data_IF_448959490519
#
_entry.id   IF_448959490519
#
_cell.length_a   1.000
_cell.length_b   1.000
_cell.length_c   1.000
_cell.angle_alpha   90.00
_cell.angle_beta   90.00
_cell.angle_gamma   90.00
#
_symmetry.space_group_name_H-M   'P 1'
#
loop_
_entity.id
_entity.type
_entity.pdbx_description
1 polymer ?
#
# COMPACT_ATOMS: atom_id res chain seq x y z
N UNK A 1 -42.64 -35.33 15.56
CA UNK A 1 -42.56 -36.27 16.47
C UNK A 1 -41.18 -37.01 15.99
N UNK A 2 -40.42 -37.24 16.50
CA UNK A 2 -38.92 -37.66 16.91
C UNK A 2 -37.81 -36.95 17.15
N UNK A 3 -37.78 -36.93 18.54
CA UNK A 3 -36.72 -36.19 19.39
C UNK A 3 -35.57 -37.90 19.33
N UNK A 4 -34.10 -37.20 18.98
CA UNK A 4 -33.14 -37.92 19.98
C UNK A 4 -32.49 -37.65 20.42
N UNK A 5 -31.88 -37.76 21.63
CA UNK A 5 -30.68 -37.63 22.70
C UNK A 5 -29.89 -38.10 22.75
N UNK A 6 -28.84 -38.26 23.00
CA UNK A 6 -27.81 -38.83 24.30
C UNK A 6 -26.26 -38.82 23.44
N UNK A 7 -25.18 -38.49 24.46
CA UNK A 7 -25.06 -39.10 25.38
C UNK A 7 -23.66 -38.37 26.14
N UNK A 8 -23.41 -37.56 27.15
CA UNK A 8 -22.59 -37.96 28.03
C UNK A 8 -21.50 -38.66 28.06
N UNK A 9 -20.10 -38.43 28.24
CA UNK A 9 -19.49 -39.88 28.83
C UNK A 9 -18.10 -38.85 29.92
N UNK A 10 -18.74 -38.66 31.07
CA UNK A 10 -17.44 -38.28 31.96
C UNK A 10 -17.28 -39.99 32.69
N UNK A 11 -15.74 -39.51 33.05
CA UNK A 11 -14.87 -40.63 33.90
C UNK A 11 -13.64 -39.87 34.14
N UNK A 12 -13.59 -40.49 35.65
CA UNK A 12 -13.19 -39.62 36.48
C UNK A 12 -11.59 -40.67 37.12
N UNK A 13 -10.95 -39.55 37.52
CA UNK A 13 -10.02 -39.62 38.63
C UNK A 13 -9.80 -41.36 39.79
N UNK A 14 -8.43 -41.49 39.38
CA UNK A 14 -8.03 -41.93 40.55
C UNK A 14 -6.32 -41.59 40.93
N UNK A 15 -6.26 -40.99 42.79
CA UNK A 15 -4.89 -40.65 43.16
C UNK A 15 -4.35 -41.49 43.87
N UNK A 16 -3.03 -41.65 43.94
CA UNK A 16 -2.60 -41.95 45.19
C UNK A 16 -0.98 -41.70 45.07
N UNK A 17 -0.88 -41.27 46.43
CA UNK A 17 0.53 -40.70 47.01
C UNK A 17 0.38 -41.90 48.08
N UNK A 18 1.91 -41.96 49.23
CA UNK A 18 3.37 -42.13 49.04
C UNK A 18 4.28 -42.91 49.37
N UNK A 19 5.15 -42.96 49.49
CA UNK A 19 6.46 -44.06 49.82
C UNK A 19 7.95 -43.00 49.92
N UNK A 20 8.32 -42.71 51.18
CA UNK A 20 9.53 -42.56 51.68
C UNK A 20 11.50 -42.76 51.31
N UNK A 21 11.68 -41.97 51.28
CA UNK A 21 13.01 -41.83 51.62
C UNK A 21 14.29 -42.97 51.32
N UNK A 22 15.20 -43.05 50.95
CA UNK A 22 16.79 -42.61 51.06
C UNK A 22 18.01 -42.16 50.66
N UNK A 23 18.63 -41.74 51.00
CA UNK A 23 19.85 -40.71 50.86
C UNK A 23 20.74 -41.90 50.30
N UNK A 24 21.64 -41.38 49.37
CA UNK A 24 23.30 -41.19 49.69
C UNK A 24 23.93 -40.79 48.38
N UNK A 25 25.25 -40.60 48.77
CA UNK A 25 26.33 -39.52 47.99
C UNK A 25 26.40 -39.47 46.51
N UNK A 26 26.95 -37.80 46.87
CA UNK A 26 27.28 -37.49 45.13
C UNK A 26 28.59 -38.03 44.54
N UNK A 27 28.57 -37.46 42.75
CA UNK A 27 29.79 -36.69 43.24
C UNK A 27 28.99 -35.84 41.62
N UNK A 28 29.96 -34.57 41.93
CA UNK A 28 30.07 -33.82 41.11
C UNK A 28 30.25 -34.13 39.79
N UNK A 29 29.62 -34.30 38.49
CA UNK A 29 29.73 -33.39 36.86
C UNK A 29 28.96 -32.13 35.97
N UNK A 30 30.08 -31.42 36.19
CA UNK A 30 30.08 -30.24 35.17
C UNK A 30 29.25 -30.93 34.28
N UNK A 31 28.14 -30.56 33.74
CA UNK A 31 27.32 -30.45 32.79
C UNK A 31 26.98 -28.91 32.09
N UNK A 32 28.04 -28.60 31.26
CA UNK A 32 27.93 -27.52 30.01
C UNK A 32 26.37 -27.54 29.56
N UNK A 33 25.32 -27.75 30.29
CA UNK A 33 24.01 -27.48 29.34
C UNK A 33 23.83 -26.08 28.61
N UNK A 34 24.10 -25.97 27.85
CA UNK A 34 23.82 -25.38 26.56
C UNK A 34 23.06 -25.41 25.55
N UNK A 35 21.61 -25.18 26.61
CA UNK A 35 20.46 -25.05 25.53
C UNK A 35 20.87 -24.17 24.27
N UNK A 36 21.13 -25.46 23.28
CA UNK A 36 20.93 -24.08 22.01
C UNK A 36 19.73 -23.77 21.47
N UNK A 37 19.44 -22.65 21.92
CA UNK A 37 18.27 -21.89 21.34
C UNK A 37 18.14 -22.54 19.93
N UNK A 38 17.01 -23.05 18.96
CA UNK A 38 17.41 -23.07 17.75
C UNK A 38 17.39 -22.13 16.88
N UNK A 39 18.30 -21.58 16.34
CA UNK A 39 18.61 -20.51 15.96
C UNK A 39 17.38 -20.11 14.73
N UNK A 40 16.72 -19.74 15.06
CA UNK A 40 15.22 -19.26 13.83
C UNK A 40 15.99 -19.16 12.84
N UNK A 41 16.05 -19.57 10.96
CA UNK A 41 16.50 -19.09 9.70
C UNK A 41 15.94 -18.30 9.54
N UNK A 42 16.99 -17.01 9.71
CA UNK A 42 16.23 -15.81 8.90
C UNK A 42 15.89 -16.00 7.82
N UNK A 43 14.90 -16.32 7.00
CA UNK A 43 14.04 -16.01 6.16
C UNK A 43 14.89 -15.12 5.13
N UNK A 44 15.50 -15.88 4.57
CA UNK A 44 16.50 -15.06 3.57
C UNK A 44 15.94 -14.31 2.47
N UNK A 45 15.41 -13.38 2.33
CA UNK A 45 14.47 -12.60 1.20
C UNK A 45 15.58 -11.93 0.74
N UNK A 46 15.35 -11.92 -0.88
CA UNK A 46 16.26 -11.48 -2.10
C UNK A 46 16.57 -10.34 -1.95
N UNK A 47 17.85 -10.00 -2.07
CA UNK A 47 18.70 -8.95 -1.96
C UNK A 47 19.36 -8.32 -3.32
N UNK A 48 19.10 -7.02 -3.68
CA UNK A 48 19.94 -6.69 -5.04
C UNK A 48 19.81 -4.79 -4.53
N UNK A 49 21.58 -4.72 -4.48
CA UNK A 49 21.62 -3.45 -3.98
C UNK A 49 21.38 -2.35 -5.24
N UNK A 50 21.46 -3.10 -6.44
CA UNK A 50 20.95 -1.81 -7.58
C UNK A 50 19.98 -1.38 -7.72
N UNK A 51 18.75 -1.60 -6.86
CA UNK A 51 17.43 -1.23 -6.84
C UNK A 51 17.60 -0.36 -5.51
N UNK A 52 18.43 -0.27 -4.52
CA UNK A 52 18.18 0.67 -3.56
C UNK A 52 19.19 2.01 -4.09
N UNK A 53 19.96 1.59 -4.52
CA UNK A 53 21.28 2.55 -5.11
C UNK A 53 20.60 3.24 -6.13
N UNK A 54 19.53 3.00 -7.11
CA UNK A 54 18.74 3.62 -7.95
C UNK A 54 17.52 4.66 -7.43
N UNK A 55 17.28 4.09 -6.20
CA UNK A 55 16.01 4.93 -5.65
C UNK A 55 16.82 6.11 -4.92
N UNK A 56 17.65 6.06 -4.11
CA UNK A 56 18.63 7.03 -3.55
C UNK A 56 19.08 7.98 -4.84
N UNK A 57 19.68 7.22 -5.53
CA UNK A 57 19.85 8.68 -6.78
C UNK A 57 18.76 9.46 -7.18
N UNK A 58 17.34 8.66 -7.52
CA UNK A 58 16.46 9.51 -8.28
C UNK A 58 15.30 10.24 -6.89
N UNK A 59 15.76 9.71 -5.81
CA UNK A 59 15.14 10.09 -4.65
C UNK A 59 16.30 11.57 -3.84
N UNK A 60 17.25 11.98 -4.75
CA UNK A 60 18.08 13.13 -4.62
C UNK A 60 18.82 12.95 -3.10
N UNK A 61 19.23 11.53 -2.50
CA UNK A 61 19.67 11.40 -1.33
C UNK A 61 20.95 10.70 -2.36
N UNK A 62 22.31 10.86 -1.11
CA UNK A 62 24.09 10.27 -1.24
C UNK A 62 23.82 9.04 -1.19
N UNK A 63 24.14 8.15 -2.05
CA UNK A 63 24.36 6.57 -1.86
C UNK A 63 25.33 6.61 -1.32
N UNK A 64 25.14 4.86 -0.73
CA UNK A 64 26.63 4.75 -0.01
C UNK A 64 28.09 4.43 -0.93
N UNK A 65 28.95 4.64 -0.09
CA UNK A 65 30.39 4.12 -0.93
C UNK A 65 30.07 2.92 -1.48
N UNK A 66 30.81 2.68 -2.49
CA UNK A 66 30.78 1.28 -3.23
C UNK A 66 29.17 1.13 -4.49
N UNK A 67 28.18 2.56 -4.11
CA UNK A 67 27.32 2.33 -5.08
C UNK A 67 27.67 2.76 -6.13
N UNK A 68 27.22 1.89 -7.53
CA UNK A 68 27.14 2.10 -8.68
C UNK A 68 26.90 3.12 -9.51
N UNK A 69 26.28 4.07 -8.71
CA UNK A 69 25.78 5.21 -9.06
C UNK A 69 26.35 6.39 -8.21
N UNK A 70 27.55 6.28 -7.30
CA UNK A 70 28.05 6.93 -6.34
C UNK A 70 28.52 8.30 -7.56
N UNK A 71 29.75 7.62 -8.43
CA UNK A 71 30.27 8.97 -9.15
C UNK A 71 29.47 9.98 -10.05
N UNK A 72 28.06 9.43 -10.43
CA UNK A 72 27.00 10.28 -10.84
C UNK A 72 26.73 11.75 -10.19
N UNK A 73 26.90 10.96 -8.74
CA UNK A 73 26.55 12.33 -7.63
C UNK A 73 27.44 14.07 -7.50
N UNK A 74 28.51 13.60 -8.03
CA UNK A 74 29.76 14.68 -8.01
C UNK A 74 29.29 15.73 -9.44
N UNK A 75 28.58 15.25 -10.32
CA UNK A 75 28.33 16.19 -11.13
C UNK A 75 27.15 17.27 -10.95
N UNK A 76 27.18 18.65 -12.03
CA UNK A 76 26.36 19.41 -11.63
C UNK A 76 24.61 19.21 -11.66
N UNK A 77 24.57 18.04 -12.93
CA UNK A 77 23.15 18.22 -13.32
C UNK A 77 22.47 17.29 -11.80
N UNK A 78 23.13 16.56 -10.90
CA UNK A 78 22.72 15.70 -10.06
C UNK A 78 22.39 16.69 -8.79
N UNK A 79 23.73 17.34 -8.62
CA UNK A 79 23.57 18.25 -7.44
C UNK A 79 22.38 19.48 -7.56
N UNK A 80 22.09 19.65 -8.46
CA UNK A 80 21.35 20.75 -9.35
C UNK A 80 20.09 20.21 -8.61
N UNK A 81 19.78 18.63 -8.76
CA UNK A 81 18.54 18.12 -9.05
C UNK A 81 18.07 17.37 -7.41
N UNK A 82 19.12 17.17 -6.68
CA UNK A 82 19.26 17.34 -5.31
C UNK A 82 18.39 17.79 -4.39
N UNK A 83 19.17 19.46 -4.69
CA UNK A 83 18.26 20.47 -3.76
C UNK A 83 17.54 20.74 -4.32
N UNK A 84 17.03 20.61 -5.95
CA UNK A 84 15.26 20.99 -5.91
C UNK A 84 14.19 19.79 -5.46
N UNK A 85 15.21 18.67 -5.23
CA UNK A 85 14.14 17.69 -4.62
C UNK A 85 14.21 17.76 -3.03
N UNK A 86 14.94 18.36 -2.33
CA UNK A 86 15.44 18.50 -0.78
C UNK A 86 14.08 19.63 -0.92
N UNK A 87 14.31 20.65 -1.78
CA UNK A 87 13.33 22.00 -1.76
C UNK A 87 11.51 21.56 -1.97
N UNK A 88 11.39 20.74 -2.54
CA UNK A 88 9.81 19.96 -2.95
C UNK A 88 9.26 19.55 -1.21
N UNK A 89 10.05 18.45 -0.81
CA UNK A 89 10.06 17.20 0.21
C UNK A 89 9.92 17.95 1.44
N UNK A 90 10.22 19.57 0.98
CA UNK A 90 10.13 20.69 2.50
C UNK A 90 8.81 20.48 3.41
N UNK A 91 8.14 20.92 2.49
CA UNK A 91 6.31 20.90 2.88
C UNK A 91 5.80 19.67 3.44
N UNK A 92 6.12 18.49 2.89
CA UNK A 92 5.90 17.47 3.09
C UNK A 92 6.45 16.91 4.15
N UNK A 93 7.66 16.62 4.29
CA UNK A 93 8.27 16.75 5.78
C UNK A 93 7.74 17.30 6.58
N UNK A 94 7.33 18.74 6.74
CA UNK A 94 6.26 19.31 8.10
C UNK A 94 5.15 18.47 8.03
N UNK A 95 4.29 18.05 7.04
CA UNK A 95 3.05 17.65 7.20
C UNK A 95 2.64 16.06 7.48
N UNK A 96 3.80 15.33 7.37
CA UNK A 96 3.94 13.71 7.62
C UNK A 96 4.21 13.26 8.80
N UNK A 97 4.36 14.04 10.13
CA UNK A 97 4.77 13.46 11.21
C UNK A 97 3.38 13.91 12.02
N UNK A 98 2.57 15.05 11.40
CA UNK A 98 1.21 15.22 11.54
C UNK A 98 0.27 14.01 11.62
N UNK A 99 0.50 13.58 10.26
CA UNK A 99 -0.66 12.59 9.73
C UNK A 99 -0.19 10.87 10.47
N UNK A 100 1.09 11.11 10.48
CA UNK A 100 1.42 9.78 11.64
C UNK A 100 1.07 9.92 12.80
N UNK A 101 1.18 11.03 13.59
CA UNK A 101 0.59 11.24 14.97
C UNK A 101 -0.71 10.84 14.91
N UNK A 102 -1.45 11.53 13.76
CA UNK A 102 -3.23 10.91 14.12
C UNK A 102 -3.61 9.40 13.47
N UNK A 103 -2.65 8.93 12.53
CA UNK A 103 -2.90 7.79 12.20
C UNK A 103 -2.26 7.15 13.78
N UNK A 104 -1.59 6.77 14.18
CA UNK A 104 -1.16 6.30 15.36
C UNK A 104 -2.39 6.48 16.40
N UNK A 105 -3.03 7.13 16.39
CA UNK A 105 -3.90 7.61 17.62
C UNK A 105 -4.88 7.00 16.75
N UNK A 106 -5.77 7.56 16.30
CA UNK A 106 -7.31 7.54 15.39
C UNK A 106 -7.66 6.04 14.49
N UNK A 107 -6.35 5.67 13.97
CA UNK A 107 -6.37 4.40 12.76
C UNK A 107 -5.41 3.13 13.45
N UNK A 108 -4.17 3.09 14.60
CA UNK A 108 -3.90 2.00 14.55
C UNK A 108 -4.07 0.48 14.31
N UNK A 109 -3.77 0.75 12.87
CA UNK A 109 -4.46 -0.82 12.47
C UNK A 109 -2.70 -1.53 12.83
N UNK A 110 -2.82 -2.88 13.35
CA UNK A 110 -1.68 -3.70 13.19
C UNK A 110 -1.58 -4.29 12.21
N UNK A 111 -0.75 -5.23 12.02
CA UNK A 111 -0.23 -5.76 10.79
C UNK A 111 -1.34 -6.24 9.36
N UNK A 112 -0.72 -6.85 8.86
CA UNK A 112 -1.88 -7.78 7.81
C UNK A 112 -1.76 -6.98 6.44
N UNK A 113 -2.72 -7.23 5.66
CA UNK A 113 -2.92 -6.94 4.10
C UNK A 113 -3.81 -5.70 4.21
N UNK A 114 -2.63 -4.48 3.64
CA UNK A 114 -3.57 -3.41 2.85
C UNK A 114 -3.55 -3.52 1.23
N UNK A 115 -4.95 -3.37 1.19
CA UNK A 115 -5.37 -3.19 0.14
C UNK A 115 -5.84 -1.42 -0.39
N UNK A 116 -4.98 -1.24 -1.51
CA UNK A 116 -4.99 0.42 -1.81
C UNK A 116 -5.62 0.63 -3.20
N UNK A 117 -6.58 0.09 -3.45
CA UNK A 117 -6.96 0.47 -4.95
C UNK A 117 -7.00 2.05 -5.71
N UNK A 118 -6.98 2.55 -6.86
CA UNK A 118 -6.89 3.59 -7.24
C UNK A 118 -5.56 4.29 -6.86
N UNK A 119 -4.88 4.01 -6.07
CA UNK A 119 -3.71 4.71 -5.50
C UNK A 119 -3.19 5.54 -6.11
N UNK A 120 -2.51 4.84 -7.51
CA UNK A 120 -1.46 5.57 -8.37
C UNK A 120 0.03 5.03 -7.45
N UNK A 121 1.24 5.59 -7.85
CA UNK A 121 2.45 5.28 -6.46
C UNK A 121 2.39 5.83 -5.72
N UNK A 122 1.27 5.98 -4.54
CA UNK A 122 1.11 6.71 -3.43
C UNK A 122 1.42 5.20 -2.61
N UNK A 123 2.27 5.60 -2.20
CA UNK A 123 3.28 4.87 -1.32
C UNK A 123 3.51 5.98 0.05
N UNK A 124 3.51 7.21 0.01
CA UNK A 124 3.22 8.09 0.85
C UNK A 124 2.48 7.85 1.89
N UNK A 125 1.29 7.82 1.65
CA UNK A 125 0.04 7.94 2.57
C UNK A 125 -0.47 6.24 2.55
N UNK A 126 -0.03 5.23 1.99
CA UNK A 126 -0.13 4.20 2.72
C UNK A 126 0.94 3.76 3.91
N UNK A 127 1.97 4.25 3.42
CA UNK A 127 3.28 3.81 4.57
C UNK A 127 2.97 5.15 5.73
N UNK A 128 2.16 6.61 5.58
CA UNK A 128 1.62 7.17 6.69
C UNK A 128 0.56 6.57 7.43
N UNK A 129 -0.36 5.93 7.28
CA UNK A 129 -1.53 5.81 7.74
C UNK A 129 -1.91 4.33 7.86
N UNK A 130 -0.98 3.47 7.52
CA UNK A 130 -0.83 2.28 7.34
C UNK A 130 0.67 1.63 7.96
N UNK A 131 1.34 2.00 8.88
CA UNK A 131 2.73 1.91 8.66
C UNK A 131 2.95 0.26 9.29
N UNK A 132 2.24 -0.51 10.00
CA UNK A 132 2.80 -1.38 10.39
C UNK A 132 2.19 -2.96 9.78
N UNK A 133 1.45 -2.51 8.44
CA UNK A 133 0.78 -3.51 7.20
C UNK A 133 2.49 -3.94 6.75
N UNK A 134 2.33 -5.67 6.39
CA UNK A 134 3.41 -6.23 6.23
C UNK A 134 3.50 -6.23 4.62
N UNK A 135 2.39 -6.62 4.06
CA UNK A 135 1.53 -7.09 2.86
C UNK A 135 0.83 -5.46 2.26
N UNK A 136 1.03 -4.80 1.20
CA UNK A 136 0.63 -3.63 0.72
C UNK A 136 0.50 -4.17 -1.20
N UNK A 137 -0.61 -3.42 -1.48
CA UNK A 137 -1.60 -4.40 -2.86
C UNK A 137 -2.09 -3.21 -3.09
N UNK A 138 -1.05 -2.40 -3.92
CA UNK A 138 -1.65 -1.03 -4.83
C UNK A 138 -2.19 -1.48 -6.50
N UNK A 139 -3.30 -1.13 -6.92
CA UNK A 139 -4.07 -1.48 -8.12
C UNK A 139 -4.54 0.08 -8.55
N UNK A 140 -3.35 0.66 -9.73
CA UNK A 140 -3.85 1.94 -10.54
C UNK A 140 -4.18 1.89 -11.78
N UNK A 141 -3.99 2.42 -12.69
CA UNK A 141 -3.95 3.25 -14.19
C UNK A 141 -2.70 2.90 -15.14
N UNK A 142 -2.06 3.78 -14.24
CA UNK A 142 -0.67 3.88 -14.44
C UNK A 142 0.16 2.89 -14.86
N UNK A 143 0.98 3.12 -15.77
CA UNK A 143 1.88 1.52 -16.11
C UNK A 143 2.76 2.05 -15.07
N UNK A 144 3.58 0.19 -15.23
CA UNK A 144 4.59 0.31 -14.16
C UNK A 144 5.80 0.93 -14.22
N UNK A 145 6.25 1.05 -15.58
CA UNK A 145 7.37 1.59 -16.13
C UNK A 145 8.38 0.39 -16.13
N UNK A 146 9.92 0.88 -16.44
CA UNK A 146 10.81 0.21 -16.07
C UNK A 146 11.99 0.84 -15.58
N UNK A 147 13.28 -0.50 -15.31
CA UNK A 147 14.33 0.60 -14.70
C UNK A 147 15.27 0.66 -15.47
N UNK A 148 15.58 1.95 -15.54
CA UNK A 148 16.46 2.32 -16.27
C UNK A 148 17.87 2.86 -15.88
N UNK A 149 18.80 2.32 -16.78
CA UNK A 149 19.91 2.26 -16.33
C UNK A 149 21.01 3.99 -16.65
N UNK A 150 21.33 4.06 -15.97
CA UNK A 150 21.29 5.84 -15.42
C UNK A 150 22.70 5.77 -15.64
N UNK A 151 23.77 4.96 -15.78
CA UNK A 151 25.10 5.39 -16.45
C UNK A 151 25.19 5.34 -17.99
N UNK A 152 24.26 4.59 -18.45
CA UNK A 152 23.75 5.03 -20.10
C UNK A 152 23.79 5.95 -20.17
N UNK A 153 22.32 6.03 -19.51
CA UNK A 153 21.47 8.04 -19.85
C UNK A 153 22.47 8.94 -19.63
N UNK A 154 23.40 8.92 -18.44
CA UNK A 154 24.59 9.80 -18.08
C UNK A 154 25.65 9.89 -19.42
N UNK A 155 25.89 8.28 -19.76
CA UNK A 155 27.36 8.75 -21.10
C UNK A 155 26.45 8.85 -22.45
N UNK A 156 24.99 8.97 -22.59
CA UNK A 156 24.08 9.32 -23.73
C UNK A 156 23.81 10.89 -23.03
N UNK A 157 24.58 11.70 -22.29
CA UNK A 157 23.66 13.64 -21.74
C UNK A 157 22.30 13.49 -21.54
N UNK A 158 21.80 12.49 -21.09
CA UNK A 158 20.04 11.92 -21.13
C UNK A 158 19.70 12.12 -19.20
N UNK A 159 20.41 11.74 -18.51
CA UNK A 159 20.36 11.45 -17.13
C UNK A 159 19.52 12.81 -16.82
N UNK A 160 20.11 14.26 -17.22
CA UNK A 160 19.29 15.40 -16.70
C UNK A 160 18.35 15.84 -16.90
N UNK A 161 17.55 14.92 -18.03
CA UNK A 161 15.91 15.04 -19.00
C UNK A 161 15.11 14.22 -18.30
N UNK A 162 15.78 12.95 -17.74
CA UNK A 162 15.34 12.02 -16.64
C UNK A 162 14.74 12.41 -15.80
N UNK A 163 15.66 13.12 -14.85
CA UNK A 163 15.68 13.10 -13.35
C UNK A 163 14.83 14.64 -13.47
N UNK A 164 14.71 15.22 -14.33
CA UNK A 164 13.95 16.54 -14.63
C UNK A 164 12.44 15.96 -14.70
N UNK A 165 12.32 15.31 -15.49
CA UNK A 165 11.23 14.48 -15.64
C UNK A 165 10.56 14.20 -14.17
N UNK A 166 10.94 13.05 -13.49
CA UNK A 166 10.71 12.49 -12.10
C UNK A 166 10.45 13.53 -11.40
N UNK A 167 11.57 14.82 -11.74
CA UNK A 167 11.39 16.07 -10.27
C UNK A 167 9.68 16.57 -11.00
N UNK A 168 9.53 16.44 -12.06
CA UNK A 168 8.20 17.40 -12.44
C UNK A 168 6.65 16.48 -12.17
N UNK A 169 6.97 15.18 -12.20
CA UNK A 169 5.89 14.32 -11.70
C UNK A 169 5.71 14.56 -10.19
N UNK A 170 7.30 14.38 -9.61
CA UNK A 170 6.71 14.58 -8.22
C UNK A 170 6.37 15.61 -7.59
N UNK A 171 6.34 17.07 -8.17
CA UNK A 171 5.89 18.45 -7.91
C UNK A 171 4.41 18.36 -7.81
N UNK A 172 4.11 17.58 -8.86
CA UNK A 172 2.41 17.43 -9.28
C UNK A 172 1.53 17.11 -8.18
N UNK A 173 2.07 15.49 -7.76
CA UNK A 173 2.40 14.70 -6.84
C UNK A 173 1.92 15.63 -5.53
N UNK A 174 3.24 15.83 -4.85
CA UNK A 174 3.11 16.80 -3.49
C UNK A 174 2.36 18.18 -3.37
N UNK A 175 2.45 18.85 -4.87
CA UNK A 175 1.67 20.23 -4.55
C UNK A 175 -0.09 19.90 -4.71
N UNK A 176 -0.85 18.90 -5.34
CA UNK A 176 -2.09 18.63 -5.02
C UNK A 176 -2.46 17.37 -4.17
N UNK A 177 -2.12 17.04 -3.33
CA UNK A 177 -1.95 14.97 -2.49
C UNK A 177 -2.57 14.94 -3.38
N UNK A 178 -3.11 14.21 -4.52
CA UNK A 178 -3.04 13.49 -5.12
C UNK A 178 -2.69 13.26 -6.85
N UNK A 179 -3.11 12.09 -7.43
CA UNK A 179 -2.75 11.56 -8.84
C UNK A 179 -3.94 11.61 -9.71
N UNK A 180 -3.41 12.77 -10.87
CA UNK A 180 -4.22 13.17 -12.03
C UNK A 180 -3.47 11.43 -12.75
N UNK A 181 -4.21 10.71 -13.18
CA UNK A 181 -4.11 10.13 -14.36
C UNK A 181 -3.45 10.35 -15.59
N UNK A 182 -4.70 10.97 -16.27
CA UNK A 182 -4.41 11.69 -17.43
C UNK A 182 -3.24 12.33 -17.46
N UNK A 183 -2.86 13.05 -16.48
CA UNK A 183 -1.76 14.50 -16.54
C UNK A 183 -0.31 13.45 -16.83
N UNK A 184 -0.58 12.16 -15.69
CA UNK A 184 0.80 11.86 -15.67
C UNK A 184 1.30 10.92 -16.81
N UNK A 185 -0.49 10.15 -17.11
CA UNK A 185 0.17 9.32 -18.91
C UNK A 185 0.70 10.31 -19.47
N UNK A 186 0.43 11.49 -19.31
CA UNK A 186 0.81 12.56 -20.44
C UNK A 186 2.46 13.09 -20.40
N UNK A 187 2.83 12.92 -19.12
CA UNK A 187 4.22 13.13 -18.95
C UNK A 187 5.13 11.88 -18.54
N UNK A 188 4.64 10.33 -18.31
CA UNK A 188 5.48 9.73 -18.51
C UNK A 188 5.37 9.34 -20.13
N UNK A 189 5.09 10.04 -20.76
CA UNK A 189 4.98 9.27 -22.61
C UNK A 189 6.32 9.83 -23.03
N UNK A 190 7.55 10.40 -22.30
CA UNK A 190 8.48 10.81 -22.71
C UNK A 190 10.19 10.08 -21.46
N UNK A 191 10.52 10.32 -21.57
CA UNK A 191 11.89 9.67 -20.22
C UNK A 191 11.47 8.93 -19.19
N UNK A 192 10.42 9.14 -18.99
CA UNK A 192 9.97 8.29 -17.74
C UNK A 192 8.43 7.62 -18.00
N UNK A 193 8.73 6.60 -18.02
CA UNK A 193 8.24 5.47 -18.81
C UNK A 193 6.84 5.19 -17.87
N UNK A 194 6.55 5.32 -16.48
CA UNK A 194 5.97 4.69 -15.71
C UNK A 194 5.83 5.09 -13.87
N UNK A 195 5.20 4.44 -13.19
CA UNK A 195 5.52 4.70 -11.64
C UNK A 195 6.09 4.46 -11.40
N UNK A 196 7.12 3.44 -11.44
CA UNK A 196 8.34 3.09 -10.31
C UNK A 196 9.05 3.64 -10.04
N UNK A 197 9.44 4.82 -11.10
CA UNK A 197 10.87 5.57 -10.41
C UNK A 197 9.83 6.40 -8.95
N UNK A 198 8.28 6.64 -9.37
CA UNK A 198 7.52 7.93 -8.11
C UNK A 198 7.66 6.84 -6.89
N UNK A 199 7.47 5.88 -6.95
CA UNK A 199 7.16 4.70 -5.87
C UNK A 199 8.19 4.41 -5.26
N UNK A 200 9.36 4.14 -5.77
CA UNK A 200 10.40 4.12 -5.18
C UNK A 200 11.31 5.35 -4.35
N UNK A 201 10.89 6.09 -5.37
CA UNK A 201 11.54 7.79 -4.05
C UNK A 201 10.45 8.00 -3.38
N UNK A 202 9.15 7.72 -3.05
CA UNK A 202 8.76 7.54 -1.83
C UNK A 202 8.81 6.78 -0.77
N UNK A 203 9.50 5.16 -1.18
CA UNK A 203 10.25 4.70 -0.46
C UNK A 203 11.24 5.30 0.40
N UNK A 204 12.13 5.77 -0.46
CA UNK A 204 13.55 6.60 -0.05
C UNK A 204 13.18 7.46 0.88
N UNK A 205 12.43 8.24 0.65
CA UNK A 205 12.13 10.01 1.19
C UNK A 205 11.44 9.37 2.79
N UNK A 206 10.79 8.51 2.98
CA UNK A 206 10.07 7.93 3.96
C UNK A 206 10.64 6.73 4.66
N UNK A 207 12.19 6.90 4.61
CA UNK A 207 13.37 6.29 5.49
C UNK A 207 12.94 4.61 5.47
N UNK A 208 13.11 4.44 4.01
CA UNK A 208 13.06 2.67 3.89
C UNK A 208 14.00 2.26 2.90
N UNK A 209 14.82 1.30 3.10
CA UNK A 209 15.59 0.45 2.35
C UNK A 209 15.03 -0.18 1.37
N UNK A 210 15.28 -0.14 -0.29
CA UNK A 210 14.94 -1.43 -0.78
C UNK A 210 15.29 -2.47 -1.47
N UNK A 211 15.06 -3.64 -0.55
CA UNK A 211 15.91 -4.90 -0.68
C UNK A 211 15.96 -5.23 -1.99
N UNK A 212 14.93 -5.29 -3.01
CA UNK A 212 14.69 -6.40 -4.01
C UNK A 212 13.26 -5.47 -4.62
N UNK A 213 13.26 -5.83 -6.20
CA UNK A 213 12.29 -5.81 -7.19
C UNK A 213 12.39 -7.14 -8.10
N UNK A 214 11.19 -7.32 -7.73
CA UNK A 214 10.77 -8.46 -8.96
C UNK A 214 9.54 -8.67 -10.13
N UNK A 215 9.47 -9.36 -10.76
CA UNK A 215 8.23 -9.15 -12.01
C UNK A 215 7.54 -10.06 -11.45
N UNK A 216 5.98 -10.33 -11.18
CA UNK A 216 5.27 -11.23 -10.77
C UNK A 216 3.86 -11.62 -11.91
N UNK A 217 3.74 -12.30 -12.05
CA UNK A 217 2.22 -12.86 -12.93
C UNK A 217 1.59 -13.63 -12.39
N UNK A 218 0.11 -13.06 -12.52
CA UNK A 218 -0.95 -13.81 -11.74
C UNK A 218 -1.19 -14.66 -12.47
N UNK A 219 -1.38 -16.12 -11.47
CA UNK A 219 -2.08 -17.01 -12.37
C UNK A 219 -3.44 -17.10 -12.37
N UNK A 220 -3.99 -18.11 -13.02
CA UNK A 220 -5.72 -18.74 -13.05
C UNK A 220 -6.53 -18.48 -11.71
N UNK A 221 -6.20 -19.14 -10.93
CA UNK A 221 -5.98 -19.22 -9.55
C UNK A 221 -6.21 -17.80 -8.50
N UNK A 222 -5.56 -17.10 -9.07
CA UNK A 222 -5.47 -15.72 -8.74
C UNK A 222 -3.89 -15.79 -7.84
N UNK A 223 -3.24 -17.08 -7.81
CA UNK A 223 -2.03 -16.85 -6.71
C UNK A 223 -0.62 -16.03 -7.69
N UNK A 224 -0.02 -15.69 -7.09
CA UNK A 224 1.14 -15.00 -8.06
C UNK A 224 2.71 -15.87 -8.13
N UNK A 225 3.29 -15.89 -9.38
CA UNK A 225 4.41 -16.52 -9.66
C UNK A 225 5.65 -15.70 -10.18
N UNK A 226 6.48 -15.56 -10.27
CA UNK A 226 7.92 -15.14 -10.75
C UNK A 226 8.05 -15.68 -12.28
N UNK A 227 7.80 -17.34 -12.28
CA UNK A 227 7.71 -18.18 -13.67
C UNK A 227 6.93 -17.10 -14.35
N UNK A 228 7.80 -16.58 -15.29
CA UNK A 228 6.99 -16.50 -16.71
C UNK A 228 7.36 -17.66 -18.02
N UNK A 229 7.87 -18.75 -17.93
CA UNK A 229 7.89 -19.42 -19.02
C UNK A 229 6.31 -19.81 -19.59
N UNK A 230 5.10 -19.81 -18.23
CA UNK A 230 4.09 -19.97 -19.37
C UNK A 230 2.98 -19.00 -18.93
N UNK A 231 3.90 -17.94 -19.58
CA UNK A 231 3.17 -16.59 -19.88
C UNK A 231 1.87 -16.82 -20.71
N UNK A 232 0.84 -16.70 -20.69
CA UNK A 232 0.13 -17.07 -21.51
C UNK A 232 -0.49 -15.34 -21.82
N UNK A 233 -0.86 -14.68 -22.60
CA UNK A 233 -1.22 -13.39 -23.26
C UNK A 233 -2.30 -12.81 -22.60
N UNK A 234 -2.71 -13.28 -21.52
CA UNK A 234 -4.03 -12.96 -20.81
C UNK A 234 -3.54 -12.61 -19.24
N UNK A 235 -2.60 -13.10 -18.81
CA UNK A 235 -1.88 -12.61 -17.65
C UNK A 235 -2.07 -11.17 -16.87
N UNK A 236 -1.97 -11.03 -15.79
CA UNK A 236 -1.49 -9.49 -15.13
C UNK A 236 -0.58 -9.86 -14.75
N UNK A 237 0.43 -9.09 -15.19
CA UNK A 237 2.11 -8.33 -14.84
C UNK A 237 2.13 -7.53 -14.07
N UNK A 238 2.88 -7.79 -12.78
CA UNK A 238 2.84 -6.62 -11.43
C UNK A 238 4.50 -6.57 -11.34
N UNK A 239 4.25 -5.47 -10.64
CA UNK A 239 5.77 -5.39 -9.67
C UNK A 239 5.89 -5.82 -8.33
N UNK A 240 6.50 -7.08 -7.56
CA UNK A 240 6.95 -6.79 -6.24
C UNK A 240 7.92 -6.43 -5.34
N UNK A 241 7.69 -5.43 -4.94
CA UNK A 241 9.31 -4.92 -3.75
C UNK A 241 8.78 -5.50 -2.30
N UNK A 242 10.24 -5.99 -2.02
CA UNK A 242 10.79 -6.06 -0.87
C UNK A 242 11.39 -5.26 -0.43
N UNK A 243 10.90 -4.29 1.13
CA UNK A 243 11.54 -3.41 1.60
C UNK A 243 11.61 -3.18 3.18
N UNK A 244 12.50 -2.32 3.71
CA UNK A 244 11.92 -2.75 5.66
C UNK A 244 12.33 -0.93 5.40
N UNK A 245 11.91 -0.79 6.71
CA UNK A 245 12.45 0.77 7.63
C UNK A 245 14.05 0.28 7.78
N UNK A 246 14.78 1.73 7.40
CA UNK A 246 16.26 1.50 7.94
C UNK A 246 16.49 1.13 8.87
N UNK A 247 15.52 1.57 10.55
CA UNK A 247 15.58 0.83 11.59
C UNK A 247 15.20 -0.17 12.02
N UNK A 248 14.47 -0.91 11.06
CA UNK A 248 13.87 -2.51 11.35
C UNK A 248 14.01 -3.02 10.33
N UNK A 249 14.04 -4.81 11.08
CA UNK A 249 15.05 -6.10 10.42
C UNK A 249 13.40 -6.20 9.81
N UNK A 250 12.02 -5.73 9.87
CA UNK A 250 10.75 -6.45 9.26
C UNK A 250 10.76 -6.31 8.20
N UNK A 251 10.41 -6.75 7.09
CA UNK A 251 10.19 -6.82 5.64
C UNK A 251 9.15 -7.13 5.27
N UNK A 252 8.67 -5.63 4.69
CA UNK A 252 7.59 -5.39 3.98
C UNK A 252 7.57 -6.10 2.50
N UNK A 253 6.35 -6.39 1.85
CA UNK A 253 6.04 -6.42 0.43
C UNK A 253 5.17 -5.61 0.06
N UNK A 254 5.34 -5.06 -1.26
CA UNK A 254 4.24 -4.28 -2.18
C UNK A 254 4.30 -4.02 -3.65
N UNK A 255 3.58 -5.39 -3.65
CA UNK A 255 2.75 -5.67 -4.65
C UNK A 255 2.16 -4.83 -5.57
N UNK A 256 2.46 -4.24 -7.03
CA UNK A 256 1.85 -3.19 -7.74
C UNK A 256 1.45 -3.88 -8.95
N UNK A 257 -0.01 -3.49 -9.76
CA UNK A 257 -0.62 -3.73 -10.71
C UNK A 257 -1.21 -2.38 -11.51
N UNK A 258 -1.26 -2.13 -12.86
CA UNK A 258 -2.32 -1.63 -13.70
C UNK A 258 -2.86 -1.95 -13.90
N UNK A 259 -4.22 -2.12 -13.53
CA UNK A 259 -5.05 -2.73 -14.08
C UNK A 259 -6.45 -1.95 -13.63
N UNK A 260 -7.38 -2.21 -15.02
CA UNK A 260 -8.75 -1.30 -14.56
C UNK A 260 -9.43 -2.36 -13.62
N UNK A 261 -9.91 -2.05 -12.69
CA UNK A 261 -10.97 -2.96 -11.74
C UNK A 261 -12.28 -2.41 -11.73
N UNK A 262 -13.08 -2.34 -13.64
CA UNK A 262 -14.19 -2.07 -13.65
C UNK A 262 -14.94 -3.09 -14.12
N UNK A 263 -16.53 -3.58 -13.93
CA UNK A 263 -16.65 -4.64 -13.58
C UNK A 263 -16.89 -5.20 -15.71
N UNK A 264 -16.90 -3.99 -16.59
CA UNK A 264 -16.76 -4.57 -17.78
C UNK A 264 -15.56 -4.10 -18.79
N UNK A 265 -15.82 -5.22 -19.72
CA UNK A 265 -14.58 -4.45 -20.76
C UNK A 265 -14.67 -3.12 -21.28
N UNK A 266 -14.23 -2.05 -21.58
CA UNK A 266 -13.91 -0.63 -21.98
C UNK A 266 -12.68 -0.45 -22.81
N UNK A 267 -13.69 -0.02 -23.83
CA UNK A 267 -12.38 0.55 -25.21
C UNK A 267 -11.49 1.92 -24.54
N UNK A 268 -10.09 1.66 -24.77
CA UNK A 268 -9.35 2.93 -24.01
C UNK A 268 -9.39 4.02 -25.29
N UNK A 269 -8.71 4.99 -25.00
CA UNK A 269 -8.82 6.23 -25.79
C UNK A 269 -7.47 5.53 -26.94
N UNK A 270 -6.86 4.55 -27.35
CA UNK A 270 -5.84 4.32 -27.92
C UNK A 270 -6.98 2.85 -28.97
N UNK A 271 -7.82 2.62 -28.61
CA UNK A 271 -8.79 1.38 -28.63
C UNK A 271 -8.26 0.27 -28.74
N UNK A 272 -8.18 -0.17 -27.52
CA UNK A 272 -7.30 -1.39 -26.96
C UNK A 272 -8.74 -1.54 -25.96
N UNK A 273 -9.02 -2.51 -26.21
CA UNK A 273 -10.36 -2.97 -25.15
C UNK A 273 -9.52 -4.07 -23.85
N UNK A 274 -9.75 -3.36 -23.01
CA UNK A 274 -9.45 -3.54 -20.99
C UNK A 274 -10.04 -4.27 -20.86
N UNK A 275 -10.10 -5.86 -20.21
CA UNK A 275 -10.65 -6.67 -19.52
C UNK A 275 -11.49 -6.11 -18.83
N UNK A 276 -12.89 -6.59 -18.20
CA UNK A 276 -13.25 -5.99 -17.08
C UNK A 276 -13.26 -7.33 -16.05
N UNK A 277 -13.85 -6.84 -14.74
CA UNK A 277 -13.65 -7.94 -13.66
C UNK A 277 -14.93 -9.00 -13.92
N UNK A 278 -15.88 -8.96 -14.74
CA UNK A 278 -16.92 -9.93 -14.99
C UNK A 278 -15.90 -11.63 -15.35
N UNK A 279 -14.64 -11.09 -16.14
CA UNK A 279 -14.27 -11.77 -17.75
C UNK A 279 -12.70 -12.78 -17.19
N UNK A 280 -12.90 -11.65 -15.71
CA UNK A 280 -11.02 -12.00 -15.05
C UNK A 280 -11.36 -12.59 -13.65
N UNK A 281 -11.43 -13.85 -13.84
CA UNK A 281 -11.96 -14.67 -12.88
C UNK A 281 -10.76 -14.95 -11.75
N UNK A 282 -9.19 -14.83 -12.35
CA UNK A 282 -8.17 -14.70 -12.00
C UNK A 282 -8.00 -13.74 -11.05
N UNK A 283 -8.14 -12.48 -11.14
CA UNK A 283 -7.99 -11.24 -10.53
C UNK A 283 -9.19 -11.26 -9.48
N UNK A 284 -10.34 -11.73 -9.60
CA UNK A 284 -11.56 -11.62 -8.96
C UNK A 284 -10.97 -12.49 -7.61
N UNK A 285 -10.04 -13.97 -7.85
CA UNK A 285 -10.00 -15.14 -7.19
C UNK A 285 -8.52 -14.29 -6.54
N UNK A 286 -7.71 -13.59 -6.58
CA UNK A 286 -6.79 -12.87 -6.22
C UNK A 286 -7.20 -11.92 -5.08
N UNK A 287 -8.00 -11.02 -5.56
CA UNK A 287 -8.47 -10.35 -4.75
C UNK A 287 -9.51 -10.60 -3.62
N UNK A 288 -10.05 -11.58 -3.49
CA UNK A 288 -10.49 -12.59 -2.63
C UNK A 288 -9.32 -13.16 -1.71
N UNK A 289 -8.41 -13.53 -2.17
CA UNK A 289 -7.48 -14.82 -0.89
C UNK A 289 -6.38 -13.69 -0.86
N UNK A 290 -6.51 -12.15 -0.94
CA UNK A 290 -5.24 -11.67 -0.43
C UNK A 290 -4.88 -11.54 1.12
N UNK A 291 -6.32 -11.72 1.68
CA UNK A 291 -6.78 -11.59 3.03
C UNK A 291 -6.60 -10.29 3.55
N UNK A 292 -7.52 -9.27 3.14
CA UNK A 292 -7.32 -8.17 2.85
C UNK A 292 -7.60 -7.61 4.84
N UNK A 293 -6.55 -7.15 5.25
CA UNK A 293 -6.75 -6.55 6.58
C UNK A 293 -7.52 -4.89 6.69
N UNK A 294 -7.12 -4.43 5.92
CA UNK A 294 -7.13 -2.87 5.81
C UNK A 294 -7.53 -2.48 4.48
N UNK A 295 -8.63 -1.53 4.29
CA UNK A 295 -8.76 -1.16 2.72
C UNK A 295 -8.38 0.73 2.91
N UNK A 296 -7.59 1.27 1.83
CA UNK A 296 -7.35 2.87 2.10
C UNK A 296 -7.67 3.21 0.34
N UNK A 297 -8.79 4.29 0.66
CA UNK A 297 -9.57 4.73 -0.59
C UNK A 297 -9.21 6.61 -0.56
N UNK A 298 -8.51 6.84 -1.45
CA UNK A 298 -8.08 8.84 -1.29
C UNK A 298 -8.23 8.96 -2.73
N UNK A 299 -9.29 9.84 -3.27
CA UNK A 299 -9.29 10.50 -4.45
C UNK A 299 -9.82 9.55 -5.41
N UNK A 300 -10.49 8.34 -5.37
CA UNK A 300 -10.98 7.11 -5.82
C UNK A 300 -11.90 7.21 -7.34
N UNK A 301 -11.86 8.71 -7.67
CA UNK A 301 -12.69 9.81 -9.07
C UNK A 301 -14.41 9.29 -8.75
N UNK A 302 -14.71 8.92 -7.44
CA UNK A 302 -15.70 8.25 -7.17
C UNK A 302 -16.56 7.56 -7.82
N UNK A 303 -15.54 6.35 -8.44
CA UNK A 303 -15.78 4.95 -9.07
C UNK A 303 -16.54 4.41 -8.11
N UNK A 304 -16.30 3.90 -7.00
CA UNK A 304 -17.48 3.41 -6.23
C UNK A 304 -18.80 3.71 -5.92
N UNK A 305 -18.66 5.12 -6.52
CA UNK A 305 -19.93 5.30 -6.59
C UNK A 305 -20.96 4.51 -7.69
N UNK A 306 -20.18 4.26 -8.88
CA UNK A 306 -20.70 3.61 -9.83
C UNK A 306 -21.43 2.35 -9.93
N UNK A 307 -22.38 1.69 -10.75
CA UNK A 307 -22.85 0.12 -10.59
C UNK A 307 -21.81 -0.47 -10.99
N UNK A 308 -21.23 0.25 -12.02
CA UNK A 308 -20.03 -0.35 -13.12
C UNK A 308 -19.04 -0.67 -11.77
N UNK A 309 -18.68 -0.52 -10.90
CA UNK A 309 -17.70 -1.11 -9.74
C UNK A 309 -18.04 -1.36 -8.62
N UNK A 310 -18.87 -2.36 -8.83
CA UNK A 310 -20.35 -3.10 -7.89
C UNK A 310 -19.35 -4.22 -7.31
N UNK A 311 -18.13 -5.12 -8.43
CA UNK A 311 -17.63 -6.27 -7.79
C UNK A 311 -16.93 -5.62 -7.10
N UNK A 312 -15.44 -4.63 -7.50
CA UNK A 312 -14.46 -4.69 -6.49
C UNK A 312 -15.36 -3.63 -5.12
N UNK A 313 -16.40 -2.66 -4.94
CA UNK A 313 -17.00 -2.40 -4.42
C UNK A 313 -17.24 -3.43 -3.77
N UNK A 314 -18.12 -4.69 -3.64
CA UNK A 314 -17.78 -5.88 -2.80
C UNK A 314 -17.24 -6.51 -2.32
N UNK A 315 -16.20 -7.11 -2.86
CA UNK A 315 -14.84 -7.50 -2.32
C UNK A 315 -14.49 -6.80 -1.46
N UNK A 316 -14.29 -5.17 -1.22
CA UNK A 316 -13.69 -4.61 -0.59
C UNK A 316 -14.72 -4.63 1.31
N UNK A 317 -16.21 -4.63 0.66
CA UNK A 317 -16.92 -4.61 2.25
C UNK A 317 -17.36 -6.02 2.75
N UNK A 318 -16.89 -6.65 1.67
CA UNK A 318 -17.01 -8.16 2.48
C UNK A 318 -15.44 -9.13 2.89
N UNK A 319 -14.83 -8.28 2.08
CA UNK A 319 -13.06 -8.81 2.68
C UNK A 319 -12.63 -8.13 3.53
N UNK A 320 -12.64 -6.77 3.73
CA UNK A 320 -12.04 -5.62 4.36
C UNK A 320 -12.31 -5.68 5.94
N UNK A 321 -11.27 -5.73 7.02
CA UNK A 321 -11.80 -5.51 8.51
C UNK A 321 -12.14 -3.88 8.53
N UNK A 322 -11.20 -3.03 8.29
CA UNK A 322 -10.88 -2.03 8.29
C UNK A 322 -10.81 -0.89 6.64
N UNK A 323 -11.67 0.11 6.99
CA UNK A 323 -11.52 1.22 5.35
C UNK A 323 -11.20 2.17 6.47
N UNK A 324 -10.23 2.91 5.35
CA UNK A 324 -10.22 4.69 5.56
C UNK A 324 -9.90 5.33 4.38
N UNK A 325 -11.38 6.19 3.99
CA UNK A 325 -11.73 6.64 3.16
C UNK A 325 -11.94 8.33 2.95
N UNK A 326 -11.57 8.99 2.05
CA UNK A 326 -12.05 10.28 1.73
C UNK A 326 -13.84 10.10 0.90
N UNK A 327 -14.46 11.57 1.05
CA UNK A 327 -15.34 11.35 0.67
C UNK A 327 -15.64 10.52 -1.00
N UNK A 328 -14.69 10.40 -1.84
CA UNK A 328 -14.52 10.01 -3.23
C UNK A 328 -14.54 8.44 -3.06
N UNK A 329 -14.44 7.93 -2.01
CA UNK A 329 -14.80 6.07 -1.88
C UNK A 329 -16.28 5.36 -1.94
N UNK A 330 -16.27 4.37 -1.04
CA UNK A 330 -17.45 4.26 -0.92
C UNK A 330 -18.56 4.90 -0.57
N UNK A 331 -19.83 5.28 -0.96
CA UNK A 331 -21.13 6.10 -0.49
C UNK A 331 -21.47 5.23 1.12
N UNK A 332 -21.25 6.14 1.81
CA UNK A 332 -21.81 5.71 3.64
C UNK A 332 -23.10 4.87 3.63
N UNK A 333 -24.45 4.90 2.42
CA UNK A 333 -25.33 3.80 2.41
C UNK A 333 -24.98 1.92 2.66
N UNK A 334 -23.82 1.91 1.73
CA UNK A 334 -23.31 0.54 1.88
C UNK A 334 -23.07 0.28 2.75
N UNK A 335 -21.93 0.87 3.91
CA UNK A 335 -21.06 0.46 4.90
C UNK A 335 -23.09 -0.02 6.25
N UNK A 336 -24.36 0.73 5.78
CA UNK A 336 -25.07 0.53 7.11
C UNK A 336 -25.57 -0.70 7.28
N UNK A 337 -25.37 -1.54 5.87
CA UNK A 337 -26.02 -2.94 5.10
C UNK A 337 -25.19 -3.72 6.07
N UNK A 338 -23.87 -3.75 6.06
CA UNK A 338 -22.93 -4.62 6.74
C UNK A 338 -23.00 -4.41 8.27
N UNK A 339 -23.29 -3.78 8.71
CA UNK A 339 -22.66 -3.77 10.47
C UNK A 339 -21.21 -3.36 10.74
N UNK A 340 -20.65 -2.09 10.04
CA UNK A 340 -19.93 -1.11 10.18
C UNK A 340 -20.21 -0.29 11.50
N UNK A 341 -18.81 0.18 11.93
CA UNK A 341 -18.85 0.91 12.83
C UNK A 341 -18.25 2.72 12.08
N UNK A 342 -18.55 3.51 12.30
CA UNK A 342 -17.89 4.57 11.17
C UNK A 342 -17.79 5.64 12.30
N UNK A 343 -16.99 6.48 11.76
CA UNK A 343 -16.07 7.65 12.66
C UNK A 343 -15.47 8.53 11.87
N UNK A 344 -16.19 9.75 11.68
CA UNK A 344 -15.98 10.77 10.46
C UNK A 344 -14.80 12.18 10.85
N UNK A 345 -13.80 12.27 9.98
CA UNK A 345 -13.09 13.52 10.73
C UNK A 345 -13.07 14.22 9.26
N UNK A 346 -13.03 15.88 10.07
CA UNK A 346 -13.03 17.21 9.58
C UNK A 346 -14.16 17.65 8.81
N UNK A 347 -14.19 17.76 7.82
CA UNK A 347 -15.44 18.61 7.34
C UNK A 347 -15.82 18.17 5.71
N UNK A 348 -16.79 17.75 5.56
CA UNK A 348 -17.30 18.01 4.06
C UNK A 348 -19.24 18.32 3.70
N UNK A 349 -19.15 19.19 3.31
CA UNK A 349 -20.11 19.76 2.38
C UNK A 349 -20.50 19.77 0.55
N UNK A 350 -19.76 19.57 0.01
CA UNK A 350 -19.93 19.20 -1.06
C UNK A 350 -18.57 18.14 -1.91
N UNK A 351 -18.55 17.36 -2.60
CA UNK A 351 -17.36 17.69 -3.68
C UNK A 351 -16.92 18.58 -4.40
N UNK A 352 -16.01 18.27 -4.71
CA UNK A 352 -15.32 19.42 -5.59
C UNK A 352 -15.84 19.79 -6.82
N UNK A 353 -15.88 20.63 -7.75
CA UNK A 353 -16.79 20.73 -8.87
C UNK A 353 -16.82 20.34 -9.98
N UNK A 354 -16.00 19.35 -10.03
CA UNK A 354 -15.27 18.29 -11.39
C UNK A 354 -15.97 16.88 -10.68
N UNK A 355 -16.51 16.78 -10.01
CA UNK A 355 -17.58 15.33 -9.41
C UNK A 355 -18.87 15.84 -8.44
N UNK A 356 -19.42 17.85 -8.85
CA UNK A 356 -20.39 17.74 -8.40
C UNK A 356 -21.61 16.83 -8.61
N UNK A 357 -22.00 16.42 -9.37
CA UNK A 357 -22.68 15.38 -9.52
C UNK A 357 -22.57 13.78 -8.50
N UNK A 358 -21.75 13.93 -7.79
CA UNK A 358 -21.53 12.91 -6.89
C UNK A 358 -21.57 13.30 -5.67
N UNK A 359 -22.08 14.45 -5.34
CA UNK A 359 -22.63 14.75 -4.06
C UNK A 359 -23.96 13.79 -2.93
N UNK A 360 -23.24 13.67 -1.94
CA UNK A 360 -23.62 12.24 -0.90
C UNK A 360 -24.24 13.96 0.10
N UNK A 361 -25.99 13.60 0.49
CA UNK A 361 -26.64 14.31 1.08
C UNK A 361 -26.91 13.75 2.74
N UNK A 362 -26.49 12.06 2.46
CA UNK A 362 -27.08 11.68 3.62
C UNK A 362 -25.03 11.80 4.47
N UNK A 363 -23.95 11.74 3.70
CA UNK A 363 -22.72 12.19 4.11
C UNK A 363 -23.06 13.83 4.65
N UNK A 364 -23.10 14.68 3.99
CA UNK A 364 -23.43 15.82 4.40
C UNK A 364 -23.82 16.00 6.08
N UNK A 365 -25.31 15.31 5.68
CA UNK A 365 -26.04 15.37 6.87
C UNK A 365 -25.59 15.15 8.36
N UNK A 366 -24.68 13.92 8.14
CA UNK A 366 -23.89 13.44 9.64
C UNK A 366 -22.81 14.68 9.95
N UNK A 367 -22.08 15.03 9.16
CA UNK A 367 -21.51 16.08 9.17
C UNK A 367 -21.55 17.62 10.03
N UNK A 368 -23.21 18.31 9.28
CA UNK A 368 -23.70 18.85 9.73
C UNK A 368 -24.61 18.93 11.15
N UNK A 369 -24.59 17.35 11.42
CA UNK A 369 -25.38 17.08 12.75
C UNK A 369 -24.46 17.47 13.85
N UNK A 370 -23.15 17.04 13.34
CA UNK A 370 -22.10 16.56 14.20
C UNK A 370 -22.39 15.68 15.07
N UNK A 371 -21.95 15.13 16.57
CA UNK A 371 -21.90 14.84 17.76
C UNK A 371 -20.49 13.88 17.59
N UNK A 372 -20.66 12.98 18.74
CA UNK A 372 -19.40 12.24 19.05
C UNK A 372 -18.73 11.52 18.11
N UNK A 373 -19.23 11.17 16.57
CA UNK A 373 -18.58 10.63 15.57
C UNK A 373 -18.07 11.40 14.43
N UNK A 374 -17.86 12.51 14.72
CA UNK A 374 -17.60 13.24 14.00
C UNK A 374 -16.39 14.40 14.56
N UNK A 375 -15.07 14.02 14.44
CA UNK A 375 -14.07 14.66 15.20
C UNK A 375 -12.91 15.40 14.07
N UNK A 376 -12.24 16.15 14.97
CA UNK A 376 -11.57 17.04 13.90
C UNK A 376 -10.25 16.39 13.00
N UNK A 377 -9.55 17.14 11.94
CA UNK A 377 -8.82 16.36 11.09
C UNK A 377 -7.63 17.90 11.15
N UNK A 378 -6.70 17.46 11.53
CA UNK A 378 -5.62 18.38 11.83
C UNK A 378 -4.63 18.29 10.66
N UNK A 379 -4.71 17.51 9.49
CA UNK A 379 -4.18 18.06 8.12
C UNK A 379 -5.14 18.38 7.17
N UNK A 380 -4.86 18.39 5.59
CA UNK A 380 -5.55 18.53 4.32
C UNK A 380 -5.07 17.35 3.59
N UNK A 381 -6.26 16.55 2.93
CA UNK A 381 -5.72 15.23 2.31
C UNK A 381 -6.52 15.01 1.07
N UNK A 382 -6.42 14.04 0.07
CA UNK A 382 -7.49 13.63 -1.10
C UNK A 382 -7.81 14.80 -2.01
N UNK A 383 -8.76 15.22 -2.57
CA UNK A 383 -9.52 16.24 -3.20
C UNK A 383 -9.81 17.87 -2.56
N UNK A 384 -10.21 18.11 -1.47
CA UNK A 384 -9.87 18.59 -0.56
C UNK A 384 -8.93 18.88 -0.02
N UNK A 385 -7.61 19.26 -0.09
CA UNK A 385 -6.37 19.09 0.77
C UNK A 385 -6.18 19.70 1.11
N UNK A 386 -6.94 20.84 1.70
CA UNK A 386 -6.47 22.52 2.25
C UNK A 386 -7.24 21.87 3.74
N UNK A 387 -6.37 21.76 5.13
CA UNK A 387 -6.78 21.47 6.35
C UNK A 387 -8.28 22.39 6.54
N UNK A 388 -9.09 22.07 7.03
CA UNK A 388 -10.60 22.54 7.05
C UNK A 388 -11.15 22.22 6.13
N UNK A 389 -11.30 21.62 4.77
CA UNK A 389 -11.92 21.22 3.88
C UNK A 389 -11.78 19.84 3.40
N UNK A 390 -10.98 18.90 4.16
CA UNK A 390 -10.73 17.55 3.83
C UNK A 390 -11.90 16.70 4.80
N UNK A 391 -12.08 15.83 4.50
CA UNK A 391 -12.72 14.59 5.25
C UNK A 391 -12.39 14.20 5.43
N UNK A 392 -12.36 12.43 6.00
CA UNK A 392 -11.70 11.11 6.03
C UNK A 392 -13.12 10.31 6.87
N UNK A 393 -13.14 9.04 6.60
CA UNK A 393 -14.26 8.36 7.01
C UNK A 393 -13.68 6.88 7.78
N UNK A 394 -13.42 6.46 8.66
CA UNK A 394 -12.98 5.01 9.34
C UNK A 394 -14.63 4.19 9.84
N UNK A 395 -14.19 3.06 8.75
CA UNK A 395 -14.83 2.38 8.80
C UNK A 395 -14.62 0.87 9.33
N UNK A 396 -14.85 0.20 10.52
CA UNK A 396 -14.64 -0.90 11.30
C UNK A 396 -15.73 -1.80 11.21
N UNK A 397 -15.44 -2.97 10.91
CA UNK A 397 -16.18 -4.62 10.39
C UNK A 397 -16.74 -4.64 12.23
N UNK A 398 -17.86 -4.94 12.45
CA UNK A 398 -18.83 -5.21 13.88
C UNK A 398 -18.41 -6.93 14.00
#
# INVERSE_FOLDING_TARGET
MKKLAFLFLLAAMTSCTPGTTETTDSPETNSDDTTLVPEIEKSTYPQDRKFDDFANHIAGIEGEEGSGLKGLESSITWQNYKRAMDGLWKTTNDKLPVMKDWSNAEVNQGSGTLFYPFSGPDFLHADAFFPEHENIVMIALEPIGTFPNMVEKSEAGKDGIYLNGVRKSLNMILGISFFRTIAMVADFKGEVDGNLPVLMQFMKRTNHEIMYQEVVAMKPDGTLTTDMSNNVDSTYIGNRYYFKRNESDVVRTLTYFAVNLQNTPYVSRGGLVAKGLKTRTDLVAFLEGIDIKSTYLKSASYLMHRSTFSIIRNIILDNSEFVLQDDSGIPIQYFGQRKWDLTFYGDYKFPISLFAERHQEDLKDVYLKGGENVKSLPFGIGYQFRKGTSNLMKAEKK
#
